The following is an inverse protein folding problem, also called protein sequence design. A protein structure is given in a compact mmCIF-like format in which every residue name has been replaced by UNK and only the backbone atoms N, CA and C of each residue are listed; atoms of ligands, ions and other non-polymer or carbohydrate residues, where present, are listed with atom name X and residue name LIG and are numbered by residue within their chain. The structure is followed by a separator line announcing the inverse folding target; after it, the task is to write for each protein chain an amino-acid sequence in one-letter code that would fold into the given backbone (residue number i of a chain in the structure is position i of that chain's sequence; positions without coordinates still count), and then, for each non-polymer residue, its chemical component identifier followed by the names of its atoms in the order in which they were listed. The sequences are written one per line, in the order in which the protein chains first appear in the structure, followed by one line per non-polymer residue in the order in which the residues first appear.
data_IF_008619306089
#
_entry.id   IF_008619306089
#
_cell.length_a   1.000
_cell.length_b   1.000
_cell.length_c   1.000
_cell.angle_alpha   90.00
_cell.angle_beta   90.00
_cell.angle_gamma   90.00
#
_symmetry.space_group_name_H-M   'P 1'
#
loop_
_entity.id
_entity.type
_entity.pdbx_description
1 polymer ?
#
# COMPACT_ATOMS: atom_id res chain seq x y z
N UNK A 1 -11.93 -26.13 -2.38
CA UNK A 1 -11.50 -24.22 -2.03
C UNK A 1 -12.38 -23.54 -2.39
N UNK A 2 -12.85 -22.54 -2.66
CA UNK A 2 -13.65 -21.83 -3.61
C UNK A 2 -12.36 -20.40 -3.33
N UNK A 3 -12.95 -20.05 -4.45
CA UNK A 3 -11.33 -18.81 -4.95
C UNK A 3 -11.48 -17.61 -3.86
N UNK A 4 -12.58 -17.70 -2.93
CA UNK A 4 -12.19 -16.75 -1.76
C UNK A 4 -11.30 -16.86 -0.61
N UNK A 5 -10.96 -18.31 -0.55
CA UNK A 5 -10.69 -19.29 0.65
C UNK A 5 -8.80 -19.62 0.20
N UNK A 6 -8.71 -19.28 -1.53
CA UNK A 6 -7.55 -19.58 -2.38
C UNK A 6 -7.10 -18.29 -1.84
N UNK A 7 -7.49 -17.35 -2.17
CA UNK A 7 -7.00 -15.55 -2.36
C UNK A 7 -6.75 -15.16 -0.44
N UNK A 8 -7.42 -15.90 0.06
CA UNK A 8 -7.31 -15.56 1.78
C UNK A 8 -5.79 -16.16 2.27
N UNK A 9 -5.97 -17.45 1.75
CA UNK A 9 -5.17 -18.62 2.08
C UNK A 9 -3.29 -17.98 1.27
N UNK A 10 -3.57 -17.27 0.02
CA UNK A 10 -2.31 -16.81 -0.31
C UNK A 10 -2.06 -14.74 0.82
N UNK A 11 -3.52 -14.17 1.25
CA UNK A 11 -2.57 -13.08 1.33
C UNK A 11 -1.58 -13.99 3.04
N UNK A 12 -2.32 -14.62 3.55
CA UNK A 12 -1.98 -15.13 4.87
C UNK A 12 -0.55 -16.17 4.57
N UNK A 13 -0.57 -16.61 3.63
CA UNK A 13 1.13 -17.52 3.40
C UNK A 13 1.76 -16.68 2.41
N UNK A 14 1.53 -15.92 1.61
CA UNK A 14 2.57 -15.41 0.59
C UNK A 14 2.53 -13.81 1.20
N UNK A 15 1.55 -13.47 1.95
CA UNK A 15 1.70 -12.11 2.00
C UNK A 15 0.38 -11.23 1.10
N UNK A 16 0.52 -11.58 -0.44
CA UNK A 16 -0.16 -11.04 -0.94
C UNK A 16 -1.71 -11.72 -1.61
N UNK A 17 -2.37 -11.01 -1.83
CA UNK A 17 -3.74 -11.88 -3.37
C UNK A 17 -4.17 -10.80 -4.30
N UNK A 18 -4.74 -11.28 -5.36
CA UNK A 18 -4.90 -10.23 -6.16
C UNK A 18 -6.65 -10.98 -6.54
N UNK A 19 -7.26 -9.68 -6.41
CA UNK A 19 -8.62 -9.96 -7.16
C UNK A 19 -8.75 -9.02 -8.56
N UNK A 20 -9.52 -10.30 -9.53
CA UNK A 20 -9.62 -9.09 -11.24
C UNK A 20 -10.78 -8.64 -10.46
N UNK A 21 -10.88 -7.65 -11.64
CA UNK A 21 -12.60 -6.86 -12.24
C UNK A 21 -12.76 -6.10 -11.10
N UNK A 22 -12.22 -5.73 -9.80
CA UNK A 22 -13.20 -5.42 -9.13
C UNK A 22 -13.59 -3.85 -9.12
N UNK A 23 -12.98 -3.01 -10.27
CA UNK A 23 -13.55 -1.40 -10.17
C UNK A 23 -14.80 -1.64 -11.70
N UNK A 24 -15.47 -1.31 -11.61
CA UNK A 24 -16.48 -1.43 -12.85
C UNK A 24 -15.43 -0.53 -13.42
N UNK A 25 -15.76 -0.80 -15.43
CA UNK A 25 -15.13 0.56 -16.32
C UNK A 25 -15.31 1.95 -15.96
N UNK A 26 -16.74 2.17 -15.67
CA UNK A 26 -17.20 3.60 -15.38
C UNK A 26 -16.11 4.12 -13.86
N UNK A 27 -16.44 3.88 -13.18
CA UNK A 27 -15.30 3.81 -12.44
C UNK A 27 -14.00 4.17 -12.26
N UNK A 28 -12.94 2.93 -13.34
CA UNK A 28 -11.91 3.22 -13.28
C UNK A 28 -11.68 4.45 -14.46
N UNK A 29 -12.38 4.63 -15.12
CA UNK A 29 -12.19 5.84 -16.22
C UNK A 29 -12.28 7.43 -15.36
N UNK A 30 -13.55 7.03 -14.45
CA UNK A 30 -13.60 8.43 -13.58
C UNK A 30 -12.33 8.59 -12.62
N UNK A 31 -11.49 7.50 -12.32
CA UNK A 31 -10.49 7.62 -11.64
C UNK A 31 -9.47 8.49 -12.53
N UNK A 32 -9.11 7.74 -13.35
CA UNK A 32 -8.38 7.63 -14.42
C UNK A 32 -8.41 9.55 -14.77
N UNK A 33 -9.72 9.85 -15.25
CA UNK A 33 -9.95 11.62 -15.65
C UNK A 33 -8.89 12.43 -14.45
N UNK A 34 -9.87 12.03 -13.38
CA UNK A 34 -9.10 13.02 -12.19
C UNK A 34 -7.82 13.10 -12.10
N UNK A 35 -7.27 12.20 -12.19
CA UNK A 35 -5.86 12.24 -11.77
C UNK A 35 -5.31 12.36 -12.76
N UNK A 36 -5.32 12.23 -14.04
CA UNK A 36 -4.96 12.88 -15.18
C UNK A 36 -5.27 14.48 -15.29
N UNK A 37 -6.27 15.11 -14.66
CA UNK A 37 -6.17 16.87 -14.53
C UNK A 37 -5.55 17.11 -13.32
N UNK A 38 -5.14 16.37 -11.87
CA UNK A 38 -4.09 16.50 -10.60
C UNK A 38 -2.69 16.69 -11.46
N UNK A 39 -2.75 15.73 -12.23
CA UNK A 39 -1.29 15.77 -12.95
C UNK A 39 -0.77 16.88 -13.66
N UNK A 40 -1.85 17.57 -14.30
CA UNK A 40 -1.60 18.78 -15.31
C UNK A 40 -2.02 19.91 -14.67
N UNK A 41 -2.15 19.37 -13.34
CA UNK A 41 -2.26 21.38 -12.04
C UNK A 41 -1.25 21.40 -11.61
N UNK A 42 0.29 20.75 -12.02
CA UNK A 42 1.59 21.25 -11.44
C UNK A 42 2.22 21.68 -12.98
N UNK A 43 2.61 22.63 -13.01
CA UNK A 43 3.76 23.30 -13.64
C UNK A 43 5.08 22.89 -13.41
N UNK A 44 5.49 21.57 -12.48
CA UNK A 44 6.56 21.21 -11.97
C UNK A 44 7.06 19.97 -12.71
N UNK A 45 7.86 19.54 -13.35
CA UNK A 45 8.24 18.47 -14.03
C UNK A 45 8.61 17.44 -13.12
N UNK A 46 9.41 16.18 -13.48
CA UNK A 46 9.37 15.29 -12.42
C UNK A 46 9.98 15.33 -11.44
N UNK A 47 9.93 14.70 -10.08
CA UNK A 47 10.26 15.02 -8.63
C UNK A 47 11.33 14.82 -8.56
N UNK A 48 12.73 15.48 -8.14
CA UNK A 48 14.25 15.19 -7.83
C UNK A 48 14.33 14.74 -6.37
N UNK A 49 13.41 15.13 -5.71
CA UNK A 49 13.47 14.35 -4.34
C UNK A 49 13.00 12.77 -4.29
N UNK A 50 11.69 12.30 -4.92
CA UNK A 50 11.02 11.40 -5.00
C UNK A 50 11.01 10.40 -6.24
N UNK A 51 12.19 10.68 -6.95
CA UNK A 51 12.00 9.91 -8.48
C UNK A 51 11.93 8.37 -8.22
N UNK A 52 12.24 7.21 -7.54
CA UNK A 52 11.97 6.20 -7.13
C UNK A 52 10.58 5.66 -7.00
N UNK A 53 9.79 6.80 -6.26
CA UNK A 53 8.21 6.82 -6.37
C UNK A 53 7.20 7.42 -7.07
N UNK A 54 7.79 8.54 -7.65
CA UNK A 54 7.38 9.26 -8.56
C UNK A 54 6.50 10.68 -8.36
N UNK A 55 5.20 10.63 -8.87
CA UNK A 55 4.80 12.20 -8.06
C UNK A 55 3.75 11.24 -7.16
N UNK A 56 3.53 11.89 -5.74
CA UNK A 56 2.90 11.21 -4.70
C UNK A 56 2.10 12.59 -3.97
N UNK A 57 0.74 11.55 -4.60
CA UNK A 57 -0.69 12.95 -4.08
C UNK A 57 -1.49 12.26 -2.84
N UNK A 58 -1.78 12.70 -1.83
CA UNK A 58 -2.67 12.31 -0.86
C UNK A 58 -4.10 11.77 -1.68
N UNK A 59 -4.59 10.80 -1.09
CA UNK A 59 -6.30 10.40 -1.78
C UNK A 59 -7.27 11.52 -1.12
N UNK A 60 -6.74 12.58 0.03
CA UNK A 60 -7.69 12.98 0.57
C UNK A 60 -7.67 14.21 -0.36
N UNK A 61 -7.15 14.61 -1.56
CA UNK A 61 -7.00 15.91 -2.78
C UNK A 61 -8.47 15.86 -3.53
N UNK A 62 -8.94 14.67 -3.53
CA UNK A 62 -10.31 14.70 -4.58
C UNK A 62 -11.04 13.76 -3.64
N UNK A 63 -12.81 14.04 -3.77
CA UNK A 63 -14.02 13.44 -3.02
C UNK A 63 -13.69 12.50 -3.47
N UNK A 64 -13.94 12.34 -4.92
CA UNK A 64 -13.62 11.37 -5.93
C UNK A 64 -12.99 9.76 -5.27
N UNK A 65 -11.83 9.83 -4.50
CA UNK A 65 -10.96 8.79 -4.20
C UNK A 65 -11.90 8.38 -2.66
N UNK A 66 -13.03 9.07 -2.07
CA UNK A 66 -13.51 8.77 -0.60
C UNK A 66 -14.37 7.11 -1.41
N UNK A 67 -15.15 7.63 -2.50
CA UNK A 67 -15.74 6.60 -3.58
C UNK A 67 -15.09 5.29 -3.20
N UNK A 68 -14.16 5.46 -3.76
CA UNK A 68 -12.84 4.42 -3.55
C UNK A 68 -12.57 3.47 -2.18
N UNK A 69 -12.29 4.34 -1.53
CA UNK A 69 -11.85 3.84 0.12
C UNK A 69 -13.25 2.90 0.42
N UNK A 70 -14.94 3.72 0.51
CA UNK A 70 -15.74 2.80 0.50
C UNK A 70 -16.54 2.27 0.01
N UNK A 71 -15.54 1.43 -0.99
CA UNK A 71 -15.88 0.71 -2.70
C UNK A 71 -16.23 -0.30 -2.26
N UNK A 72 -17.83 -0.44 -2.27
CA UNK A 72 -18.09 -2.08 -1.60
C UNK A 72 -17.26 -3.17 -2.00
N UNK A 73 -17.69 -3.47 -3.68
CA UNK A 73 -16.42 -4.46 -4.02
C UNK A 73 -15.28 -4.75 -3.31
N UNK A 74 -14.46 -3.80 -3.43
CA UNK A 74 -13.22 -4.35 -2.03
C UNK A 74 -13.18 -4.58 -1.23
N UNK A 75 -14.39 -3.79 -0.07
CA UNK A 75 -14.81 -4.34 1.53
C UNK A 75 -15.34 -5.48 1.51
N UNK A 76 -16.25 -5.74 0.46
CA UNK A 76 -16.84 -7.26 0.51
C UNK A 76 -15.61 -8.59 0.43
N UNK A 77 -14.70 -8.16 -0.38
CA UNK A 77 -13.45 -9.21 -0.53
C UNK A 77 -12.63 -9.15 0.69
N UNK A 78 -12.66 -7.94 1.55
CA UNK A 78 -12.19 -8.37 2.93
C UNK A 78 -13.05 -8.94 3.55
N UNK A 79 -14.20 -8.78 4.02
CA UNK A 79 -15.24 -9.02 4.75
C UNK A 79 -15.57 -10.97 3.97
N UNK A 80 -15.48 -11.27 2.92
CA UNK A 80 -15.21 -12.57 2.20
C UNK A 80 -13.78 -13.53 3.01
N UNK A 81 -12.86 -12.82 3.52
CA UNK A 81 -11.51 -13.23 3.88
C UNK A 81 -11.96 -13.45 5.58
N UNK A 82 -12.88 -13.15 5.60
CA UNK A 82 -13.21 -12.94 7.70
C UNK A 82 -13.08 -11.54 8.21
N UNK A 83 -12.53 -10.58 7.10
CA UNK A 83 -12.21 -9.07 7.69
C UNK A 83 -13.55 -8.28 7.85
N UNK A 84 -14.68 -8.41 8.61
CA UNK A 84 -15.91 -7.97 8.47
C UNK A 84 -15.84 -6.59 9.12
N UNK A 85 -14.90 -5.79 9.57
CA UNK A 85 -15.03 -4.32 9.83
C UNK A 85 -13.59 -3.83 9.64
N UNK A 86 -13.31 -3.87 8.53
CA UNK A 86 -11.72 -2.82 8.39
C UNK A 86 -12.08 -1.10 8.46
N UNK A 87 -10.82 -0.90 9.05
CA UNK A 87 -10.38 0.71 8.94
C UNK A 87 -9.46 1.06 8.28
N UNK A 88 -10.00 2.53 7.87
CA UNK A 88 -8.90 2.74 6.95
C UNK A 88 -8.35 4.29 7.61
N UNK A 89 -7.04 4.15 7.27
CA UNK A 89 -6.04 4.79 7.98
C UNK A 89 -5.44 6.34 6.98
N UNK A 90 -4.84 6.10 5.95
CA UNK A 90 -4.02 7.07 4.75
C UNK A 90 -4.20 6.27 3.77
N UNK A 91 -4.04 6.90 2.41
CA UNK A 91 -3.85 6.72 1.15
C UNK A 91 -2.74 7.83 0.47
N UNK A 92 -2.65 7.03 -1.08
CA UNK A 92 -1.53 7.81 -1.74
C UNK A 92 -2.37 7.73 -3.11
N UNK A 93 -2.12 8.68 -4.01
CA UNK A 93 -2.10 8.25 -5.28
C UNK A 93 -0.48 8.94 -6.03
N UNK A 94 0.37 7.68 -6.52
CA UNK A 94 1.38 7.59 -6.91
C UNK A 94 1.97 7.27 -8.15
N UNK A 95 2.35 8.41 -8.70
CA UNK A 95 2.66 8.24 -10.53
C UNK A 95 3.86 8.07 -10.92
N UNK A 96 3.96 7.07 -11.88
CA UNK A 96 5.65 7.05 -12.19
C UNK A 96 5.47 8.01 -13.45
N UNK A 97 6.60 8.42 -13.86
CA UNK A 97 7.09 9.10 -14.50
C UNK A 97 7.17 8.44 -15.89
N UNK A 98 7.26 8.54 -17.50
CA UNK A 98 7.81 7.32 -18.13
C UNK A 98 9.36 7.62 -18.12
N UNK A 99 10.36 6.58 -18.20
CA UNK A 99 11.55 6.55 -18.40
C UNK A 99 11.59 6.81 -16.44
N UNK A 100 11.11 5.92 -15.97
CA UNK A 100 11.67 6.39 -14.54
C UNK A 100 12.32 5.24 -13.75
N UNK A 101 12.90 5.39 -12.48
CA UNK A 101 13.40 4.39 -11.69
C UNK A 101 12.72 3.54 -11.32
N UNK A 102 13.26 2.33 -10.70
CA UNK A 102 12.81 1.14 -10.04
C UNK A 102 12.53 2.05 -8.38
N UNK A 103 11.41 0.84 -7.86
CA UNK A 103 11.38 1.83 -6.87
C UNK A 103 12.03 0.77 -5.84
N UNK A 104 12.77 0.62 -4.99
CA UNK A 104 13.45 0.01 -4.18
C UNK A 104 12.57 -0.84 -2.66
N UNK A 105 13.62 -1.85 -2.65
CA UNK A 105 12.89 -3.03 -2.02
C UNK A 105 12.54 -2.10 -0.69
N UNK A 106 11.31 -2.49 0.13
CA UNK A 106 10.88 -2.07 1.50
C UNK A 106 9.27 -2.52 2.33
N UNK A 107 9.06 -2.28 3.46
CA UNK A 107 8.11 -2.81 4.03
C UNK A 107 7.41 -1.16 4.83
N UNK A 108 6.56 -1.36 4.61
CA UNK A 108 5.38 -0.32 5.40
C UNK A 108 5.17 -0.07 6.89
N UNK A 109 5.16 -2.28 7.00
CA UNK A 109 4.84 -1.29 8.62
C UNK A 109 6.02 -1.19 9.57
N UNK A 110 5.51 -0.21 10.71
CA UNK A 110 6.19 0.59 11.27
C UNK A 110 6.40 -0.26 12.94
N UNK A 111 5.31 -1.45 13.84
CA UNK A 111 6.08 -1.81 15.06
C UNK A 111 6.58 -3.22 14.80
N UNK A 112 7.94 -3.05 14.46
CA UNK A 112 8.16 -5.06 14.39
C UNK A 112 8.98 -5.00 15.74
N UNK A 113 8.79 -4.20 16.87
CA UNK A 113 9.02 -4.60 18.59
C UNK A 113 7.86 -5.10 18.70
N UNK A 114 6.94 -4.75 18.69
CA UNK A 114 5.29 -5.47 18.75
C UNK A 114 5.32 -7.07 19.04
N UNK A 115 4.80 -7.84 19.97
CA UNK A 115 5.41 -8.88 20.53
C UNK A 115 4.15 -9.67 18.89
N UNK A 116 3.13 -9.29 18.60
CA UNK A 116 2.16 -9.60 18.05
C UNK A 116 2.43 -8.88 16.14
N UNK A 117 3.60 -8.58 16.05
CA UNK A 117 4.17 -7.96 14.40
C UNK A 117 4.33 -9.68 13.65
N UNK A 118 4.70 -10.49 14.63
CA UNK A 118 4.81 -11.66 13.39
C UNK A 118 3.83 -12.62 13.62
N UNK A 119 2.55 -12.35 13.91
CA UNK A 119 1.05 -12.84 14.04
C UNK A 119 1.03 -13.34 12.69
N UNK A 120 -0.30 -14.53 12.76
CA UNK A 120 -0.06 -14.83 11.18
C UNK A 120 -1.49 -13.97 10.32
N UNK A 121 -2.39 -13.53 11.53
CA UNK A 121 -3.12 -12.50 11.39
C UNK A 121 -2.31 -10.76 10.64
N UNK A 122 -3.16 -10.22 9.48
CA UNK A 122 -2.19 -9.28 8.60
C UNK A 122 -3.17 -8.15 9.95
N UNK A 123 -2.14 -7.19 10.28
CA UNK A 123 -2.28 -6.00 10.71
C UNK A 123 -2.49 -4.64 10.42
N UNK A 124 -2.13 -4.80 9.25
CA UNK A 124 -2.49 -3.93 8.35
C UNK A 124 -2.13 -4.40 6.85
N UNK A 125 -2.96 -4.15 5.82
CA UNK A 125 -2.83 -4.60 4.54
C UNK A 125 -2.92 -2.95 3.70
N UNK A 126 -2.09 -3.02 2.33
CA UNK A 126 -2.67 -2.40 1.44
C UNK A 126 -3.37 -2.85 0.41
N UNK A 127 -4.51 -2.30 -0.15
CA UNK A 127 -5.22 -2.29 -1.41
C UNK A 127 -4.29 -1.50 -2.30
N UNK A 128 -4.10 -2.01 -3.37
CA UNK A 128 -3.29 -1.19 -4.74
C UNK A 128 -4.07 -1.30 -5.65
N UNK A 129 -4.58 -0.43 -6.36
CA UNK A 129 -5.98 -0.12 -7.54
C UNK A 129 -4.61 0.88 -8.84
N UNK A 130 -3.88 -0.70 -9.53
CA UNK A 130 -3.14 0.21 -10.90
C UNK A 130 -4.50 0.77 -11.90
N UNK A 131 -4.06 2.21 -12.86
CA UNK A 131 -5.33 2.82 -13.57
C UNK A 131 -4.65 2.31 -14.67
N UNK A 132 -3.66 1.33 -14.92
CA UNK A 132 -2.89 0.90 -16.38
C UNK A 132 -2.78 -0.62 -16.13
N UNK A 133 -2.65 -1.25 -17.13
CA UNK A 133 -2.25 -2.29 -17.34
C UNK A 133 -0.83 -2.31 -16.81
N UNK A 134 -0.31 -3.20 -15.86
CA UNK A 134 1.06 -3.53 -15.18
C UNK A 134 2.16 -4.75 -15.64
N UNK A 135 3.22 -4.45 -16.20
CA UNK A 135 4.45 -5.28 -17.16
C UNK A 135 5.64 -4.86 -15.91
N UNK A 136 6.56 -6.13 -16.43
CA UNK A 136 8.00 -5.85 -15.84
C UNK A 136 8.59 -4.44 -16.61
N UNK A 137 7.98 -4.17 -17.86
CA UNK A 137 8.26 -2.83 -18.77
C UNK A 137 8.10 -1.46 -18.38
N UNK A 138 6.29 -1.31 -17.85
CA UNK A 138 5.83 -0.09 -17.18
C UNK A 138 6.02 -0.08 -15.51
N UNK A 139 6.70 -1.10 -14.92
CA UNK A 139 7.02 -0.70 -13.41
C UNK A 139 5.74 -1.61 -12.70
N UNK A 140 5.11 -3.02 -13.02
CA UNK A 140 4.84 -3.60 -12.17
C UNK A 140 4.95 -3.96 -10.71
N UNK A 141 4.50 -3.84 -9.83
CA UNK A 141 4.58 -4.24 -8.43
C UNK A 141 5.65 -5.57 -8.24
N UNK A 142 6.57 -6.29 -7.70
CA UNK A 142 7.41 -6.81 -7.48
C UNK A 142 7.24 -7.36 -5.48
N UNK A 143 7.54 -8.28 -5.61
CA UNK A 143 7.06 -8.67 -3.69
C UNK A 143 8.04 -10.11 -3.69
N UNK A 144 8.51 -10.04 -2.61
CA UNK A 144 9.34 -11.29 -1.88
C UNK A 144 8.16 -12.10 -0.96
N UNK A 145 7.45 -13.32 -1.73
CA UNK A 145 6.16 -13.92 -0.79
C UNK A 145 6.64 -14.45 0.51
N UNK A 146 6.09 -14.58 1.27
CA UNK A 146 6.57 -15.15 2.71
C UNK A 146 7.56 -14.25 3.87
N UNK A 147 7.67 -13.12 3.24
CA UNK A 147 8.52 -12.17 3.78
C UNK A 147 7.74 -11.19 5.25
N UNK A 148 6.56 -11.25 5.20
CA UNK A 148 5.84 -10.45 5.89
C UNK A 148 5.94 -11.66 7.32
N UNK A 149 6.27 -12.68 7.53
CA UNK A 149 6.37 -13.62 8.44
C UNK A 149 7.71 -14.54 8.59
N UNK A 150 9.03 -14.30 7.19
CA UNK A 150 9.92 -15.04 7.51
C UNK A 150 10.86 -13.73 7.46
N UNK A 151 12.05 -14.26 7.79
CA UNK A 151 13.48 -13.53 8.08
C UNK A 151 14.10 -13.90 6.50
N UNK A 152 14.45 -12.88 5.66
CA UNK A 152 14.83 -12.26 4.44
C UNK A 152 15.87 -11.17 4.91
N UNK A 153 17.41 -11.65 4.15
CA UNK A 153 18.47 -11.15 4.41
C UNK A 153 18.57 -9.69 4.23
N UNK A 154 17.05 -8.93 2.72
CA UNK A 154 16.88 -7.63 2.90
C UNK A 154 16.73 -6.88 4.13
N UNK A 155 16.08 -7.50 5.26
CA UNK A 155 15.61 -6.56 6.34
C UNK A 155 16.50 -6.37 6.97
N UNK A 156 17.49 -6.87 7.25
CA UNK A 156 19.37 -6.41 7.65
C UNK A 156 19.67 -5.13 6.99
N UNK A 157 19.51 -5.01 5.27
CA UNK A 157 20.10 -4.39 4.47
C UNK A 157 19.31 -2.68 4.26
N UNK A 158 17.96 -3.05 4.47
CA UNK A 158 17.14 -2.20 4.01
C UNK A 158 16.95 -0.87 5.71
N UNK A 159 17.71 -0.68 5.70
CA UNK A 159 18.01 -0.27 7.19
C UNK A 159 16.82 0.89 7.45
N UNK A 160 17.10 2.35 6.41
CA UNK A 160 15.22 3.24 6.75
C UNK A 160 14.36 2.69 5.32
N UNK A 161 13.24 2.05 5.75
CA UNK A 161 12.89 1.52 4.25
C UNK A 161 12.38 2.92 3.60
N UNK A 162 11.68 3.80 4.31
CA UNK A 162 11.61 5.13 3.80
C UNK A 162 12.44 6.32 3.58
N UNK A 163 13.99 6.01 3.65
CA UNK A 163 14.40 7.24 3.32
C UNK A 163 14.82 7.92 2.30
N UNK A 164 14.91 9.41 2.74
CA UNK A 164 15.34 10.61 1.55
C UNK A 164 15.95 10.20 0.19
N UNK A 165 16.83 9.21 0.80
CA UNK A 165 18.31 8.84 0.00
C UNK A 165 17.81 7.64 -1.23
N UNK A 166 16.80 6.74 -0.40
CA UNK A 166 16.56 5.48 -1.67
C UNK A 166 15.52 6.42 -2.86
N UNK A 167 14.80 7.78 -2.10
CA UNK A 167 13.53 8.04 -2.99
C UNK A 167 14.29 8.93 -3.94
N UNK A 168 15.80 9.10 -4.15
CA UNK A 168 16.39 10.27 -5.15
C UNK A 168 16.55 9.11 -6.16
N UNK A 169 16.97 8.32 -5.64
CA UNK A 169 17.52 6.79 -6.98
C UNK A 169 18.60 7.71 -7.84
N UNK A 170 19.41 7.81 -6.89
CA UNK A 170 20.66 8.47 -7.48
C UNK A 170 21.81 7.04 -7.56
N UNK A 171 21.55 6.36 -6.83
CA UNK A 171 22.29 4.96 -6.33
C UNK A 171 21.77 3.94 -6.82
N UNK A 172 21.82 2.81 -7.98
CA UNK A 172 20.78 2.02 -8.15
C UNK A 172 21.74 0.88 -8.42
N UNK A 173 22.79 1.07 -7.77
CA UNK A 173 23.45 -0.32 -7.13
C UNK A 173 23.46 -0.88 -6.20
N UNK A 174 22.66 -0.41 -5.36
CA UNK A 174 22.24 -0.57 -3.52
C UNK A 174 21.35 -1.67 -3.84
N UNK A 175 21.69 -2.35 -2.83
CA UNK A 175 20.87 -3.59 -2.46
C UNK A 175 19.21 -3.64 -2.26
N UNK A 176 19.16 -2.69 -2.32
CA UNK A 176 17.74 -2.21 -2.11
C UNK A 176 16.94 -2.06 -3.46
N UNK A 177 17.90 -1.60 -4.41
CA UNK A 177 17.29 -1.46 -5.71
C UNK A 177 17.57 -2.75 -6.78
N UNK A 178 18.44 -3.91 -5.58
CA UNK A 178 18.22 -5.03 -6.63
C UNK A 178 17.59 -5.76 -6.96
N UNK A 179 18.01 -6.85 -8.50
CA UNK A 179 16.76 -7.83 -8.65
C UNK A 179 17.23 -9.25 -7.36
N UNK A 180 16.21 -9.85 -7.43
CA UNK A 180 16.38 -10.72 -6.07
C UNK A 180 16.16 -12.14 -6.78
N UNK A 181 16.48 -13.09 -6.65
CA UNK A 181 16.58 -14.69 -7.22
C UNK A 181 14.88 -15.18 -6.66
N UNK A 182 14.54 -14.28 -4.93
CA UNK A 182 13.21 -14.95 -4.95
C UNK A 182 11.72 -13.69 -4.29
N UNK A 183 11.97 -12.95 -5.45
CA UNK A 183 11.33 -12.24 -6.23
C UNK A 183 10.52 -12.39 -6.85
N UNK A 184 9.07 -12.05 -7.14
CA UNK A 184 7.67 -12.45 -7.82
C UNK A 184 7.18 -11.45 -8.28
N UNK A 185 7.29 -10.95 -9.53
CA UNK A 185 6.58 -10.05 -10.52
C UNK A 185 4.75 -10.05 -10.46
N UNK A 186 4.19 -9.18 -10.00
CA UNK A 186 2.88 -9.22 -9.87
C UNK A 186 2.20 -8.20 -10.92
N UNK A 187 2.16 -8.96 -12.14
CA UNK A 187 1.36 -7.82 -13.49
C UNK A 187 0.13 -8.01 -12.83
N UNK A 188 -0.84 -6.74 -13.30
CA UNK A 188 -1.92 -6.67 -13.05
C UNK A 188 -2.91 -5.79 -14.25
N UNK A 189 -4.32 -6.33 -14.23
CA UNK A 189 -5.01 -5.09 -15.17
C UNK A 189 -5.50 -4.03 -14.96
N UNK A 190 -5.54 -3.23 -15.66
CA UNK A 190 -6.80 -1.74 -14.82
C UNK A 190 -7.90 -2.49 -14.73
N UNK A 191 -7.99 -2.05 -13.17
CA UNK A 191 -9.13 -2.34 -12.68
C UNK A 191 -9.25 -3.59 -11.21
N UNK A 192 -7.89 -4.42 -11.42
CA UNK A 192 -7.90 -5.37 -10.47
C UNK A 192 -7.51 -4.56 -9.18
N UNK A 193 -7.89 -5.52 -8.20
CA UNK A 193 -7.17 -4.93 -6.90
C UNK A 193 -6.13 -5.67 -6.45
N UNK A 194 -4.70 -5.44 -5.79
CA UNK A 194 -4.04 -6.23 -4.83
C UNK A 194 -4.44 -6.17 -3.54
N UNK A 195 -3.99 -6.76 -2.51
CA UNK A 195 -4.02 -6.75 -1.61
C UNK A 195 -3.12 -7.78 -0.72
N UNK A 196 -2.27 -6.45 -0.34
CA UNK A 196 -0.57 -6.96 0.69
C UNK A 196 -0.74 -6.43 2.04
N UNK A 197 -0.26 -7.80 2.95
CA UNK A 197 0.03 -6.96 3.69
C UNK A 197 1.01 -6.05 4.10
N UNK A 198 1.09 -5.12 4.77
CA UNK A 198 1.87 -4.11 5.03
C UNK A 198 3.35 -4.66 5.10
N UNK A 199 3.75 -5.77 6.21
CA UNK A 199 4.67 -6.11 6.93
C UNK A 199 5.65 -6.93 5.36
N UNK A 200 5.04 -7.30 3.79
CA UNK A 200 5.67 -7.52 3.02
C UNK A 200 6.36 -6.91 2.47
N UNK A 201 7.62 -7.51 2.32
CA UNK A 201 8.73 -6.39 1.53
C UNK A 201 8.55 -6.77 0.04
N UNK A 202 8.40 -5.54 -0.52
CA UNK A 202 8.04 -4.95 -2.33
C UNK A 202 8.70 -4.11 -2.61
N UNK A 203 8.48 -4.08 -3.84
CA UNK A 203 9.16 -2.90 -4.94
C UNK A 203 8.28 -2.69 -6.10
N UNK A 204 8.80 -2.20 -6.99
CA UNK A 204 8.42 -1.91 -8.23
C UNK A 204 9.31 -1.60 -9.37
N UNK A 205 9.39 -2.52 -10.76
CA UNK A 205 10.23 -1.94 -11.85
C UNK A 205 9.97 -0.77 -12.17
N UNK A 206 11.63 -0.47 -12.75
CA UNK A 206 11.41 0.70 -13.45
C UNK A 206 10.01 0.77 -14.73
N UNK A 207 9.60 2.10 -14.60
CA UNK A 207 8.91 2.46 -15.66
C UNK A 207 9.56 2.85 -17.19
N UNK A 208 9.94 1.62 -17.98
CA UNK A 208 10.60 2.04 -19.40
C UNK A 208 9.85 2.50 -20.23
N UNK A 209 8.46 2.61 -19.96
CA UNK A 209 7.46 3.07 -21.24
C UNK A 209 7.26 4.81 -21.14
N UNK A 210 6.67 4.73 -22.69
CA UNK A 210 6.05 6.21 -22.74
C UNK A 210 5.14 7.07 -22.37
N UNK A 211 4.52 6.59 -21.39
CA UNK A 211 3.35 6.85 -20.44
C UNK A 211 3.27 6.80 -18.82
N UNK A 212 2.70 7.56 -18.33
CA UNK A 212 2.82 7.23 -16.78
C UNK A 212 1.77 5.93 -16.27
N UNK A 213 2.28 5.74 -15.08
CA UNK A 213 1.80 4.68 -14.11
C UNK A 213 1.27 4.73 -13.11
N UNK A 214 -0.12 5.08 -12.95
CA UNK A 214 -0.64 5.26 -11.70
C UNK A 214 -1.01 4.05 -10.73
N UNK A 215 -0.83 4.29 -9.27
CA UNK A 215 -1.07 2.98 -8.52
C UNK A 215 -1.98 4.01 -7.32
N UNK A 216 -3.63 3.84 -6.95
CA UNK A 216 -3.97 4.52 -6.05
C UNK A 216 -3.48 2.94 -4.75
N UNK A 217 -3.09 3.33 -3.83
CA UNK A 217 -2.28 2.83 -2.67
C UNK A 217 -3.00 3.18 -1.49
N UNK A 218 -4.34 2.34 -0.51
CA UNK A 218 -4.93 2.49 0.56
C UNK A 218 -4.75 1.81 1.39
N UNK A 219 -4.64 2.18 2.64
CA UNK A 219 -4.39 1.08 3.85
C UNK A 219 -5.51 1.10 4.62
N UNK A 220 -5.59 -0.42 4.90
CA UNK A 220 -6.92 -0.72 5.85
C UNK A 220 -5.90 -1.60 6.65
N UNK A 221 -6.75 -1.39 8.40
CA UNK A 221 -6.47 -2.30 9.35
C UNK A 221 -7.79 -3.29 9.22
N UNK A 222 -7.73 -4.75 9.02
CA UNK A 222 -8.34 -5.54 8.53
C UNK A 222 -9.06 -6.07 9.98
N UNK A 223 -8.88 -6.29 10.71
CA UNK A 223 -9.32 -6.28 12.59
C UNK A 223 -8.63 -5.26 13.12
N UNK A 224 -9.17 -3.79 13.28
CA UNK A 224 -8.74 -2.75 13.88
C UNK A 224 -9.06 -3.08 15.73
N UNK A 225 -9.53 -4.85 15.74
CA UNK A 225 -10.29 -4.56 17.60
C UNK A 225 -9.15 -5.48 18.02
N UNK A 226 -8.36 -6.40 17.10
CA UNK A 226 -7.40 -7.44 17.86
C UNK A 226 -6.27 -6.70 17.84
N UNK A 227 -5.80 -5.23 17.29
CA UNK A 227 -5.39 -4.82 17.33
C UNK A 227 -4.15 -4.13 18.50
N UNK A 228 -2.99 -4.56 18.69
CA UNK A 228 -2.27 -3.70 20.70
C UNK A 228 -2.29 -2.43 20.63
N UNK A 229 -2.53 -1.96 21.56
CA UNK A 229 -3.14 -1.04 21.88
C UNK A 229 -2.07 0.45 21.60
N UNK A 230 -0.86 0.22 21.00
CA UNK A 230 0.17 1.03 20.81
C UNK A 230 -0.02 1.27 19.44
N UNK A 231 -0.50 0.08 19.11
CA UNK A 231 -0.74 -0.29 17.37
C UNK A 231 -2.02 1.05 17.15
N UNK A 232 -2.79 0.86 18.32
CA UNK A 232 -4.08 1.77 17.77
C UNK A 232 -4.04 2.94 17.58
N UNK A 233 -3.26 3.33 19.24
CA UNK A 233 -2.84 4.84 19.05
C UNK A 233 -2.16 5.53 17.62
N UNK A 234 -1.05 4.73 17.65
CA UNK A 234 -0.47 4.91 16.09
C UNK A 234 -1.22 5.20 15.20
N UNK A 235 -2.40 4.44 14.75
CA UNK A 235 -3.22 4.33 13.85
C UNK A 235 -4.20 5.52 14.09
N UNK A 236 -4.75 5.95 14.63
CA UNK A 236 -5.28 7.12 14.76
C UNK A 236 -4.63 8.18 15.07
N UNK A 237 -3.31 8.18 15.49
CA UNK A 237 -2.73 9.51 15.40
C UNK A 237 -2.08 9.73 13.75
N UNK A 238 -1.95 8.63 12.66
CA UNK A 238 -1.91 8.98 11.37
C UNK A 238 -2.87 8.89 10.72
N UNK A 239 -4.25 9.32 10.80
CA UNK A 239 -5.23 9.50 10.12
C UNK A 239 -4.93 10.71 9.44
N UNK A 240 -5.11 10.50 7.82
CA UNK A 240 -5.51 11.46 6.89
C UNK A 240 -6.84 12.56 7.12
N UNK A 241 -6.53 13.36 7.60
CA UNK A 241 -7.30 14.60 7.60
C UNK A 241 -8.68 14.99 6.68
N UNK A 242 -9.45 14.72 6.71
CA UNK A 242 -10.51 14.95 5.48
C UNK A 242 -10.66 16.08 5.73
N UNK A 243 -10.43 16.71 4.09
CA UNK A 243 -10.97 17.97 3.80
C UNK A 243 -12.30 18.89 4.14
N UNK A 244 -11.85 20.05 4.80
CA UNK A 244 -13.16 20.66 5.45
C UNK A 244 -14.26 21.32 4.73
N UNK A 245 -13.62 21.04 2.69
CA UNK A 245 -14.82 21.77 1.63
C UNK A 245 -15.43 20.10 1.32
N UNK A 246 -14.96 19.19 1.45
CA UNK A 246 -15.56 18.09 1.68
C UNK A 246 -17.20 18.03 1.86
N UNK A 247 -17.82 17.48 0.60
CA UNK A 247 -19.15 16.98 0.88
C UNK A 247 -19.46 16.07 2.37
N UNK A 248 -20.15 16.81 2.83
CA UNK A 248 -20.83 16.36 4.43
C UNK A 248 -21.04 14.67 4.71
N UNK A 249 -21.84 14.26 3.57
CA UNK A 249 -22.02 12.86 3.24
C UNK A 249 -20.84 12.27 3.08
N UNK A 250 -19.93 12.65 2.52
CA UNK A 250 -18.62 11.90 2.06
C UNK A 250 -17.86 12.22 3.22
N UNK A 251 -17.51 13.16 3.99
CA UNK A 251 -16.84 13.07 4.92
C UNK A 251 -17.59 12.10 6.06
N UNK A 252 -18.21 12.42 6.27
CA UNK A 252 -19.41 11.11 7.29
C UNK A 252 -19.48 9.83 6.94
N UNK A 253 -19.13 9.46 5.77
CA UNK A 253 -18.61 7.84 5.18
C UNK A 253 -17.16 7.77 5.56
N UNK A 254 -16.32 8.36 5.10
CA UNK A 254 -14.62 8.58 5.46
C UNK A 254 -14.80 8.04 7.33
N UNK A 255 -15.08 9.25 7.77
CA UNK A 255 -15.01 9.28 9.25
C UNK A 255 -15.47 7.77 9.88
N UNK A 256 -16.72 7.25 9.67
CA UNK A 256 -17.14 5.83 9.72
C UNK A 256 -16.14 4.93 9.50
N UNK A 257 -15.29 4.99 8.88
CA UNK A 257 -14.15 3.72 8.15
C UNK A 257 -13.00 4.02 9.25
N UNK A 258 -12.71 5.62 10.10
CA UNK A 258 -11.40 5.75 10.32
C UNK A 258 -11.49 5.12 12.07
N UNK A 259 -10.49 4.53 11.80
CA UNK A 259 -10.12 3.89 13.61
C UNK A 259 -10.20 5.00 15.01
N UNK A 260 -10.96 4.21 15.99
CA UNK A 260 -10.73 5.17 17.62
C UNK A 260 -10.23 4.36 18.23
N UNK A 261 -9.84 5.23 19.43
CA UNK A 261 -8.79 4.61 20.65
C UNK A 261 -9.20 5.49 21.70
N UNK A 262 -9.63 4.93 22.76
CA UNK A 262 -10.14 5.59 23.98
C UNK A 262 -8.89 5.29 25.06
N UNK A 263 -8.01 4.04 24.56
CA UNK A 263 -6.96 3.98 25.72
C UNK A 263 -5.81 4.91 25.26
N UNK A 264 -5.25 4.84 26.59
CA UNK A 264 -3.95 5.93 27.01
C UNK A 264 -2.07 5.32 26.65
N UNK A 265 -2.13 4.17 25.65
CA UNK A 265 -0.84 3.71 25.49
C UNK A 265 -0.29 5.07 24.38
N UNK A 266 0.69 5.26 24.56
CA UNK A 266 1.68 5.81 23.38
C UNK A 266 2.02 5.20 22.05
N UNK A 267 1.78 6.17 20.77
CA UNK A 267 2.17 5.42 19.91
C UNK A 267 3.17 4.92 19.55
N UNK A 268 4.00 4.04 18.63
CA UNK A 268 4.62 3.55 17.46
C UNK A 268 5.15 5.21 17.43
N UNK A 269 6.64 5.16 17.03
CA UNK A 269 6.98 6.25 16.32
C UNK A 269 7.48 5.44 14.66
N UNK A 270 7.90 4.99 15.02
CA UNK A 270 8.49 3.98 13.68
C UNK A 270 9.54 2.90 14.00
N UNK A 271 8.84 1.79 14.43
CA UNK A 271 10.17 0.39 14.65
C UNK A 271 10.66 -0.26 13.55
N UNK A 272 12.13 -0.21 12.91
CA UNK A 272 12.24 -0.80 11.91
C UNK A 272 12.27 -2.60 12.21
N UNK A 273 12.34 -3.07 11.43
CA UNK A 273 12.71 -5.06 11.19
C UNK A 273 13.49 -5.49 12.41
N UNK A 274 12.90 -6.19 12.85
CA UNK A 274 13.77 -7.00 14.20
C UNK A 274 14.38 -8.23 14.14
N UNK A 275 13.52 -9.46 13.32
CA UNK A 275 13.90 -10.83 13.43
C UNK A 275 13.01 -11.20 14.35
N UNK A 276 12.14 -12.61 14.39
CA UNK A 276 11.57 -13.15 15.40
C UNK A 276 12.44 -13.71 16.25
N UNK A 277 12.27 -13.49 17.37
CA UNK A 277 13.22 -13.72 18.33
C UNK A 277 12.48 -15.77 18.36
N UNK A 278 11.60 -15.67 18.35
CA UNK A 278 10.83 -17.14 18.88
C UNK A 278 11.58 -18.03 17.71
N UNK A 279 11.69 -17.87 16.56
CA UNK A 279 12.37 -18.51 15.02
C UNK A 279 13.78 -18.39 14.91
N UNK A 280 14.67 -18.45 16.41
CA UNK A 280 16.12 -18.14 16.25
C UNK A 280 16.48 -19.40 17.12
#
# INVERSE_FOLDING_TARGET
MNAETIQSSRLINEGYCVFEDVLTRPFLAQLCDVVARLQQSDSIGPSTTHRAQGDMRSAMEHPLFADLISWSPALDRLSSMGFESPTYTDGYIISKPPQSPPLFWHYDWFAWQDPGAYDTSPQQVFLMYYLSNTSVTNGCLRVIPGSHRHHNVLHEHIGNPHSGMLSRAEELDQLAFSMRPDEVDVPVRAGDVVIGDARLLHAAHANKSSEWRTVITLWFQPDYASLPDRVKAQMVKKIQKIPADWPIATATRIKALHPTYAGKAKPYVRDLYRKNPATN
#
